data_IF_664196390163
#
_entry.id   IF_664196390163
#
_cell.length_a   1.000
_cell.length_b   1.000
_cell.length_c   1.000
_cell.angle_alpha   90.00
_cell.angle_beta   90.00
_cell.angle_gamma   90.00
#
_symmetry.space_group_name_H-M   'P 1'
#
loop_
_entity.id
_entity.type
_entity.pdbx_description
1 polymer ?
#
# COMPACT_ATOMS: atom_id res chain seq x y z
N UNK A 1 -5.58 12.86 2.24
CA UNK A 1 -4.78 12.56 1.33
C UNK A 1 -4.23 13.84 1.02
N UNK A 2 -2.51 13.47 1.83
CA UNK A 2 -1.68 14.44 1.55
C UNK A 2 -0.46 14.23 0.08
N UNK A 3 -0.13 15.63 -0.35
CA UNK A 3 0.84 15.02 -1.77
C UNK A 3 2.34 15.35 -1.01
N UNK A 4 2.77 14.99 -1.59
CA UNK A 4 4.74 14.99 -1.36
C UNK A 4 5.24 15.77 -2.73
N UNK A 5 5.76 17.18 -3.06
CA UNK A 5 6.16 17.47 -4.32
C UNK A 5 7.95 16.41 -4.18
N UNK A 6 8.25 16.41 -5.85
CA UNK A 6 9.35 15.90 -5.77
C UNK A 6 10.20 17.14 -6.09
N UNK A 7 11.15 17.01 -5.20
CA UNK A 7 12.31 18.27 -5.21
C UNK A 7 14.03 17.88 -5.49
N UNK A 8 14.53 18.66 -5.86
CA UNK A 8 15.94 18.30 -6.34
C UNK A 8 16.78 17.81 -5.96
N UNK A 9 18.16 17.30 -6.11
CA UNK A 9 19.01 16.37 -5.29
C UNK A 9 19.73 17.77 -4.79
N UNK A 10 20.02 19.15 -5.42
CA UNK A 10 20.70 20.53 -5.01
C UNK A 10 19.52 20.88 -3.58
N UNK A 11 18.22 20.72 -3.86
CA UNK A 11 17.24 21.68 -3.17
C UNK A 11 17.34 20.68 -1.90
N UNK A 12 17.17 19.32 -1.97
CA UNK A 12 17.86 18.45 -0.83
C UNK A 12 18.73 18.34 0.01
N UNK A 13 19.81 18.69 -0.83
CA UNK A 13 21.08 19.14 0.21
C UNK A 13 21.03 20.30 1.07
N UNK A 14 20.30 21.33 1.02
CA UNK A 14 20.37 22.50 1.60
C UNK A 14 18.94 22.53 2.76
N UNK A 15 18.61 21.56 2.76
CA UNK A 15 17.46 21.26 4.20
C UNK A 15 17.97 21.04 5.34
N UNK A 16 17.33 21.28 6.87
CA UNK A 16 17.60 20.70 7.48
C UNK A 16 17.03 19.78 8.26
N UNK A 17 17.15 18.94 9.40
CA UNK A 17 16.40 17.69 9.51
C UNK A 17 14.55 17.74 9.95
N UNK A 18 14.33 18.95 9.78
CA UNK A 18 12.75 18.88 9.66
C UNK A 18 12.24 19.11 8.26
N UNK A 19 13.14 19.76 7.59
CA UNK A 19 12.62 19.26 6.05
C UNK A 19 12.92 18.39 5.35
N UNK A 20 14.05 17.18 5.44
CA UNK A 20 13.91 16.16 5.47
C UNK A 20 12.58 15.36 5.86
N UNK A 21 12.20 15.22 6.77
CA UNK A 21 11.12 14.82 7.44
C UNK A 21 10.15 15.68 6.44
N UNK A 22 9.82 16.71 6.26
CA UNK A 22 8.51 17.23 5.82
C UNK A 22 8.51 16.38 4.70
N UNK A 23 9.62 16.71 3.58
CA UNK A 23 9.55 15.89 2.49
C UNK A 23 9.23 14.36 2.47
N UNK A 24 10.24 13.71 2.88
CA UNK A 24 10.12 12.27 2.92
C UNK A 24 9.63 11.40 3.89
N UNK A 25 9.50 11.76 5.06
CA UNK A 25 8.76 11.17 6.04
C UNK A 25 7.38 11.26 5.90
N UNK A 26 6.53 10.00 5.85
CA UNK A 26 5.08 9.90 6.19
C UNK A 26 5.13 8.96 7.74
N UNK A 27 4.41 10.57 8.25
CA UNK A 27 4.43 10.21 10.10
C UNK A 27 3.61 9.28 10.49
N UNK A 28 2.61 8.97 9.36
CA UNK A 28 1.02 8.14 9.98
C UNK A 28 0.73 7.46 8.79
N UNK A 29 0.77 5.92 8.70
CA UNK A 29 0.23 5.26 8.02
C UNK A 29 -1.33 4.50 8.24
N UNK A 30 -1.16 4.49 9.35
CA UNK A 30 -2.19 3.43 9.56
C UNK A 30 -2.90 3.91 10.79
N UNK A 31 -3.80 4.99 10.80
CA UNK A 31 -5.04 5.33 11.59
C UNK A 31 -6.28 4.21 11.78
N UNK A 32 -6.41 3.62 12.94
CA UNK A 32 -7.90 2.96 13.16
C UNK A 32 -9.07 3.62 12.57
N UNK A 33 -9.85 2.88 12.07
CA UNK A 33 -10.90 3.32 10.83
C UNK A 33 -10.64 4.00 9.54
N UNK A 34 -9.42 4.60 9.37
CA UNK A 34 -9.28 5.25 8.68
C UNK A 34 -8.40 4.78 7.17
N UNK A 35 -8.63 5.26 5.87
CA UNK A 35 -7.83 4.78 5.17
C UNK A 35 -6.65 6.25 4.60
N UNK A 36 -5.25 6.08 5.57
CA UNK A 36 -4.55 7.06 5.11
C UNK A 36 -3.81 6.68 3.71
N UNK A 37 -3.54 8.11 3.14
CA UNK A 37 -2.52 8.17 1.11
C UNK A 37 -1.80 9.17 1.63
N UNK A 38 -0.99 9.18 0.84
CA UNK A 38 0.22 9.88 0.00
C UNK A 38 0.32 10.20 -1.05
N UNK A 39 0.15 10.82 -2.15
CA UNK A 39 0.28 10.89 -3.33
C UNK A 39 1.61 11.78 -3.44
N UNK A 40 2.54 11.07 -3.85
CA UNK A 40 4.28 11.53 -4.31
C UNK A 40 4.22 11.80 -5.91
N UNK A 41 4.70 13.00 -5.98
CA UNK A 41 4.87 13.04 -7.56
C UNK A 41 6.67 12.43 -8.41
N UNK A 42 6.78 11.52 -7.03
CA UNK A 42 8.09 10.41 -7.58
C UNK A 42 7.13 9.58 -8.19
N UNK A 43 7.06 9.42 -9.43
CA UNK A 43 6.09 8.77 -10.55
C UNK A 43 4.65 8.28 -10.23
N UNK A 44 4.29 9.17 -9.48
CA UNK A 44 3.12 9.73 -9.43
C UNK A 44 2.29 8.43 -8.26
N UNK A 45 3.11 7.83 -7.34
CA UNK A 45 2.74 6.64 -6.78
C UNK A 45 1.56 7.28 -5.47
N UNK A 46 0.87 6.52 -5.21
CA UNK A 46 0.45 6.31 -4.06
C UNK A 46 0.82 5.70 -2.82
N UNK A 47 1.22 6.23 -1.46
CA UNK A 47 1.60 4.87 -0.57
C UNK A 47 0.57 5.45 0.64
N UNK A 48 0.83 4.48 1.65
CA UNK A 48 -0.16 4.59 1.91
C UNK A 48 -0.66 3.20 2.80
N UNK A 49 -1.92 3.25 3.85
CA UNK A 49 -2.71 2.54 4.67
C UNK A 49 -3.81 2.20 5.15
N UNK A 50 -4.68 1.04 4.93
CA UNK A 50 -6.12 0.56 5.41
C UNK A 50 -5.91 0.26 6.33
N UNK A 51 -6.77 0.27 7.60
CA UNK A 51 -6.71 -0.11 9.06
C UNK A 51 -8.36 -0.55 9.24
N UNK A 52 -9.07 -1.02 8.78
CA UNK A 52 -10.26 -1.19 8.82
C UNK A 52 -10.65 -1.46 10.74
N UNK A 53 -11.33 -1.35 11.40
CA UNK A 53 -12.23 -1.93 12.82
C UNK A 53 -13.39 -2.11 12.52
N UNK A 54 -14.47 -1.71 12.93
CA UNK A 54 -15.77 -2.49 13.30
C UNK A 54 -16.23 -2.53 11.65
N UNK A 55 -16.20 -1.57 10.92
CA UNK A 55 -16.36 -0.92 9.59
C UNK A 55 -15.21 -1.10 8.56
N UNK A 56 -16.18 -1.75 7.53
CA UNK A 56 -15.72 -2.16 6.22
C UNK A 56 -14.58 -0.62 5.64
N UNK A 57 -13.61 -0.40 4.83
CA UNK A 57 -13.52 0.96 4.60
C UNK A 57 -13.12 0.91 2.78
N UNK A 58 -14.07 1.13 2.22
CA UNK A 58 -14.02 1.34 0.90
C UNK A 58 -12.97 2.45 0.42
N UNK A 59 -11.95 2.01 -0.54
CA UNK A 59 -11.20 2.41 -1.25
C UNK A 59 -11.58 3.78 -2.14
N UNK A 60 -11.36 5.02 -1.52
CA UNK A 60 -11.38 5.90 -2.16
C UNK A 60 -11.51 6.66 -3.14
N UNK A 61 -11.80 7.66 -4.10
CA UNK A 61 -11.70 8.30 -5.06
C UNK A 61 -11.30 9.36 -4.93
N UNK A 62 -10.38 9.87 -4.75
CA UNK A 62 -9.92 11.17 -4.57
C UNK A 62 -9.98 12.20 -5.65
N UNK A 63 -10.66 13.27 -5.78
CA UNK A 63 -10.30 14.38 -7.21
C UNK A 63 -9.20 15.13 -7.76
N UNK A 64 -8.04 14.64 -6.94
CA UNK A 64 -6.80 15.08 -8.09
C UNK A 64 -6.60 13.87 -8.59
N UNK A 65 -7.27 12.48 -8.73
CA UNK A 65 -7.07 11.62 -9.90
C UNK A 65 -7.68 12.02 -10.73
N UNK A 66 -8.42 12.39 -10.87
CA UNK A 66 -9.52 12.89 -12.49
C UNK A 66 -9.70 11.92 -13.34
N UNK A 67 -10.17 10.49 -12.34
CA UNK A 67 -10.95 9.35 -12.51
C UNK A 67 -12.38 9.03 -11.83
N UNK A 68 -13.00 8.14 -12.34
CA UNK A 68 -14.55 8.03 -12.24
C UNK A 68 -14.70 7.15 -11.04
N UNK A 69 -13.28 6.15 -10.80
CA UNK A 69 -13.00 5.33 -9.58
C UNK A 69 -11.78 5.04 -9.16
N UNK A 70 -11.05 4.52 -8.26
CA UNK A 70 -9.32 4.99 -8.34
C UNK A 70 -9.20 4.46 -9.20
N UNK A 71 -8.83 3.16 -9.41
CA UNK A 71 -8.00 2.15 -10.17
C UNK A 71 -8.53 1.99 -11.87
N UNK A 72 -9.09 3.19 -11.96
CA UNK A 72 -9.62 2.93 -13.60
C UNK A 72 -8.55 3.07 -14.38
N UNK A 73 -7.13 3.96 -14.14
CA UNK A 73 -6.05 3.69 -15.08
C UNK A 73 -4.71 3.45 -13.91
N UNK A 74 -5.04 2.73 -12.67
CA UNK A 74 -4.05 2.82 -11.66
C UNK A 74 -3.80 1.21 -11.38
N UNK A 75 -2.80 0.75 -11.01
CA UNK A 75 -2.78 -1.13 -10.06
C UNK A 75 -2.78 -0.67 -8.89
N UNK A 76 -3.10 -1.77 -7.86
CA UNK A 76 -2.76 -1.39 -6.47
C UNK A 76 -2.27 -2.63 -5.59
N UNK A 77 -0.98 -2.75 -5.14
CA UNK A 77 -0.91 -3.62 -4.61
C UNK A 77 -0.92 -3.44 -2.60
N UNK A 78 -1.29 -4.43 -2.33
CA UNK A 78 -2.07 -4.37 0.00
C UNK A 78 -1.26 -5.90 -0.04
N UNK A 79 -0.58 -5.35 0.98
CA UNK A 79 0.83 -6.17 2.10
C UNK A 79 -0.75 -6.05 3.16
N UNK A 80 -0.62 -6.76 3.85
CA UNK A 80 -1.61 -7.00 5.29
C UNK A 80 0.09 -7.28 5.92
N UNK A 81 0.11 -6.63 7.30
CA UNK A 81 1.06 -6.48 8.19
C UNK A 81 0.39 -6.42 9.57
N UNK A 82 -0.89 -7.00 9.69
CA UNK A 82 -1.68 -6.37 10.74
C UNK A 82 -2.06 -7.89 10.94
N UNK A 83 -3.27 -7.65 12.16
CA UNK A 83 -4.21 -8.87 12.29
C UNK A 83 -5.20 -9.61 10.72
N UNK A 84 -5.74 -10.66 10.92
CA UNK A 84 -6.49 -11.32 9.76
C UNK A 84 -7.60 -9.91 9.38
N UNK A 85 -7.50 -10.08 8.06
CA UNK A 85 -8.71 -9.46 7.52
C UNK A 85 -8.58 -9.81 5.76
N UNK A 86 -10.03 -9.02 4.92
CA UNK A 86 -10.52 -9.31 4.06
C UNK A 86 -10.41 -8.01 2.87
N UNK A 87 -9.73 -8.51 1.78
CA UNK A 87 -10.08 -6.90 0.53
C UNK A 87 -11.21 -7.74 -0.42
N UNK A 88 -12.23 -6.65 -0.28
CA UNK A 88 -13.12 -7.13 -1.39
C UNK A 88 -13.18 -6.46 -2.42
N UNK A 89 -12.80 -7.03 -3.55
CA UNK A 89 -13.02 -6.74 -5.17
C UNK A 89 -14.25 -6.96 -6.23
N UNK A 90 -14.67 -6.19 -6.19
CA UNK A 90 -16.22 -6.12 -7.11
C UNK A 90 -16.84 -7.59 -6.94
N UNK A 91 -16.86 -7.14 -5.47
CA UNK A 91 -17.84 -8.71 -5.14
C UNK A 91 -17.14 -10.13 -4.64
N UNK A 92 -15.91 -10.02 -5.12
CA UNK A 92 -15.37 -10.97 -5.00
C UNK A 92 -14.19 -10.98 -3.77
N UNK A 93 -14.31 -11.55 -2.98
CA UNK A 93 -13.51 -11.45 -1.08
C UNK A 93 -12.36 -12.62 -1.24
N UNK A 94 -11.00 -11.84 -1.02
CA UNK A 94 -9.76 -12.11 -0.90
C UNK A 94 -9.57 -12.33 0.91
N UNK A 95 -9.56 -13.37 1.19
CA UNK A 95 -8.75 -13.30 3.08
C UNK A 95 -7.07 -13.31 2.78
N UNK A 96 -6.64 -12.31 3.81
CA UNK A 96 -5.54 -12.08 3.89
C UNK A 96 -5.03 -12.58 5.19
N UNK A 97 -4.16 -13.39 5.39
CA UNK A 97 -3.40 -13.23 6.69
C UNK A 97 -2.21 -12.16 7.23
N UNK A 98 -1.94 -12.45 7.93
CA UNK A 98 -0.57 -11.61 8.43
C UNK A 98 0.75 -12.19 6.96
N UNK A 99 1.52 -11.03 6.70
CA UNK A 99 2.45 -11.03 5.58
C UNK A 99 1.58 -11.90 3.89
N UNK A 100 0.13 -12.05 4.09
CA UNK A 100 -0.50 -11.86 2.41
C UNK A 100 -0.04 -10.89 1.87
N UNK A 101 -0.43 -10.78 0.33
CA UNK A 101 -0.29 -9.62 -0.45
C UNK A 101 -1.51 -9.80 -1.26
N UNK A 102 -2.08 -8.63 -2.09
CA UNK A 102 -3.25 -9.03 -2.91
C UNK A 102 -3.34 -8.04 -4.21
N UNK A 103 -2.72 -8.10 -5.20
CA UNK A 103 -2.15 -7.38 -6.19
C UNK A 103 -3.92 -7.12 -7.07
N UNK A 104 -4.34 -6.06 -6.96
CA UNK A 104 -5.50 -5.40 -7.67
C UNK A 104 -5.12 -4.56 -9.21
N UNK A 105 -5.70 -5.42 -10.26
CA UNK A 105 -5.24 -4.94 -11.83
C UNK A 105 -6.22 -3.14 -11.96
N UNK A 106 -5.71 -2.92 -12.78
CA UNK A 106 -6.39 -1.76 -13.32
C UNK A 106 -7.72 -2.25 -14.05
N UNK A 107 -9.38 -1.01 -13.59
CA UNK A 107 -10.09 -1.31 -14.26
C UNK A 107 -11.64 -1.95 -13.19
N UNK A 108 -11.02 -2.51 -11.91
CA UNK A 108 -11.58 -2.76 -10.65
C UNK A 108 -12.00 -1.36 -9.79
N UNK A 109 -13.68 -1.55 -9.50
CA UNK A 109 -14.48 -0.04 -9.41
C UNK A 109 -14.37 0.01 -7.80
N UNK A 110 -14.62 -1.47 -7.41
CA UNK A 110 -15.01 -1.30 -5.91
C UNK A 110 -14.05 -2.09 -5.33
N UNK A 111 -13.50 -1.28 -4.45
CA UNK A 111 -12.25 -2.50 -3.24
C UNK A 111 -12.81 -2.16 -1.86
N UNK A 112 -13.09 -2.48 -0.82
CA UNK A 112 -12.94 -2.62 0.40
C UNK A 112 -11.98 -3.67 0.82
N UNK A 113 -11.73 -2.78 2.53
CA UNK A 113 -11.13 -3.40 3.32
C UNK A 113 -11.59 -3.85 4.18
N UNK A 114 -11.40 -5.07 5.00
CA UNK A 114 -12.29 -5.23 6.44
C UNK A 114 -11.07 -5.81 6.96
N UNK A 115 -11.37 -5.96 8.29
CA UNK A 115 -10.74 -6.89 9.37
C UNK A 115 -11.63 -7.79 10.34
N UNK A 116 -11.19 -9.39 10.23
CA UNK A 116 -11.93 -9.80 10.73
C UNK A 116 -12.34 -10.07 12.39
N UNK A 117 -10.93 -9.36 12.85
CA UNK A 117 -11.10 -8.95 14.32
C UNK A 117 -10.63 -7.63 14.49
N UNK A 118 -11.89 -7.16 15.26
CA UNK A 118 -11.68 -5.24 15.51
C UNK A 118 -10.42 -5.23 16.42
N UNK A 119 -10.17 -6.10 17.66
CA UNK A 119 -9.52 -5.71 18.64
C UNK A 119 -8.21 -6.49 17.81
N UNK A 120 -8.04 -6.92 16.96
CA UNK A 120 -6.79 -7.39 16.18
C UNK A 120 -6.91 -6.77 14.63
N UNK A 121 -6.88 -5.62 14.80
CA UNK A 121 -7.39 -5.39 12.94
C UNK A 121 -6.13 -5.44 11.99
N UNK A 122 -6.50 -6.17 10.78
CA UNK A 122 -5.69 -5.94 9.76
C UNK A 122 -4.82 -4.48 9.78
N UNK A 123 -3.72 -4.50 8.46
CA UNK A 123 -2.95 -2.99 8.15
C UNK A 123 -2.40 -3.19 7.01
N UNK A 124 -3.48 -2.78 6.17
CA UNK A 124 -2.98 -3.11 5.01
C UNK A 124 -2.24 -2.46 4.42
N UNK A 125 -0.71 -2.54 3.98
CA UNK A 125 -0.33 -1.43 3.42
C UNK A 125 -0.29 -0.96 1.87
N UNK A 126 -0.80 -0.18 1.66
CA UNK A 126 -0.78 0.03 -0.17
C UNK A 126 0.00 0.84 -0.90
N UNK A 127 0.03 0.27 -2.07
CA UNK A 127 1.56 0.98 -2.83
C UNK A 127 0.12 0.87 -4.32
N UNK A 128 0.24 2.07 -4.90
CA UNK A 128 -0.53 2.44 -6.00
C UNK A 128 0.58 2.91 -7.20
N UNK A 129 0.16 3.07 -8.36
CA UNK A 129 1.24 2.92 -9.26
C UNK A 129 0.35 3.46 -10.91
N UNK A 130 -0.24 3.98 -11.34
CA UNK A 130 -0.27 4.44 -13.01
C UNK A 130 -0.37 3.32 -13.43
N UNK A 131 -1.59 2.72 -14.23
CA UNK A 131 -1.10 1.56 -14.92
C UNK A 131 -2.55 1.70 -16.49
N UNK A 132 -1.39 0.65 -17.55
CA UNK A 132 -2.24 0.82 -18.83
C UNK A 132 -2.91 0.27 -19.57
N UNK A 133 -2.38 -1.14 -18.76
CA UNK A 133 -2.97 -2.39 -19.05
C UNK A 133 -3.14 -2.90 -18.29
N UNK A 134 -4.62 -3.98 -18.16
CA UNK A 134 -5.30 -4.79 -17.12
C UNK A 134 -4.48 -6.17 -16.75
N UNK A 135 -4.44 -6.37 -15.95
CA UNK A 135 -3.71 -7.80 -15.30
C UNK A 135 -4.41 -8.43 -13.75
N UNK A 136 -4.59 -9.68 -13.88
CA UNK A 136 -5.43 -10.26 -13.06
C UNK A 136 -5.09 -10.33 -11.84
N UNK A 137 -6.49 -9.77 -11.01
CA UNK A 137 -5.94 -9.37 -9.39
C UNK A 137 -5.59 -10.98 -8.96
N UNK A 138 -4.91 -11.32 -8.15
CA UNK A 138 -4.19 -11.98 -7.82
C UNK A 138 -3.43 -11.87 -6.60
N UNK A 139 -3.98 -12.94 -5.24
CA UNK A 139 -3.53 -13.19 -4.07
C UNK A 139 -2.19 -13.88 -3.68
N UNK A 140 -1.64 -13.57 -2.86
CA UNK A 140 -0.21 -14.29 -2.82
C UNK A 140 -0.02 -14.13 -1.51
N UNK A 141 0.28 -15.70 -0.82
CA UNK A 141 0.37 -16.00 0.33
C UNK A 141 2.25 -15.34 0.85
N UNK A 142 2.06 -15.29 1.97
CA UNK A 142 3.64 -15.23 2.56
C UNK A 142 4.62 -16.81 1.92
N UNK A 143 3.64 -17.81 2.40
CA UNK A 143 4.32 -19.11 1.90
C UNK A 143 4.40 -19.44 0.21
N UNK A 144 3.56 -18.64 -0.24
CA UNK A 144 4.04 -18.86 -1.88
C UNK A 144 4.52 -17.53 -2.31
N UNK A 145 5.46 -16.46 -1.82
CA UNK A 145 6.19 -15.75 -1.56
C UNK A 145 7.49 -16.53 -1.60
N UNK A 146 8.55 -15.76 -3.41
CA UNK A 146 9.65 -16.42 -2.94
C UNK A 146 10.52 -15.96 -2.45
N UNK A 147 11.40 -16.58 -0.96
CA UNK A 147 12.29 -16.23 -0.16
C UNK A 147 13.03 -16.32 -0.45
N UNK A 148 14.26 -14.97 -0.70
CA UNK A 148 15.85 -15.12 -0.97
C UNK A 148 16.56 -14.58 0.62
N UNK A 149 17.31 -15.57 1.29
CA UNK A 149 18.35 -15.73 2.17
C UNK A 149 19.34 -14.68 1.49
N UNK A 150 19.74 -13.44 2.03
CA UNK A 150 21.18 -12.91 1.52
C UNK A 150 21.65 -12.37 2.76
N UNK A 151 23.28 -11.50 2.56
CA UNK A 151 23.65 -11.03 3.39
C UNK A 151 24.26 -11.97 4.65
N UNK A 152 24.90 -11.22 5.55
CA UNK A 152 25.61 -12.33 7.04
C UNK A 152 25.84 -11.41 8.17
N UNK A 153 26.23 -11.23 9.33
CA UNK A 153 25.67 -11.07 10.36
C UNK A 153 27.15 -10.30 10.92
N UNK A 154 28.13 -10.45 10.18
CA UNK A 154 29.67 -9.56 10.40
C UNK A 154 29.31 -8.86 9.72
N UNK A 155 28.31 -8.57 8.33
CA UNK A 155 27.93 -6.88 8.10
C UNK A 155 26.74 -6.55 7.99
N UNK A 156 26.48 -7.16 9.08
CA UNK A 156 25.01 -6.35 9.72
C UNK A 156 23.69 -6.18 8.50
N UNK A 157 23.68 -7.59 7.60
CA UNK A 157 23.09 -6.97 6.59
C UNK A 157 21.83 -8.46 6.79
N UNK A 158 22.56 -9.56 7.34
CA UNK A 158 21.51 -10.83 7.69
C UNK A 158 19.97 -10.63 6.85
N UNK A 159 19.00 -11.17 6.48
CA UNK A 159 17.73 -10.74 5.90
C UNK A 159 17.05 -11.38 4.93
N UNK A 160 15.82 -11.82 5.09
CA UNK A 160 15.38 -12.15 3.88
C UNK A 160 14.52 -11.99 3.18
N UNK A 161 14.45 -11.93 1.99
CA UNK A 161 13.78 -10.86 1.04
C UNK A 161 12.43 -11.56 0.36
N UNK A 162 11.44 -11.23 0.59
CA UNK A 162 10.13 -11.69 -0.08
C UNK A 162 9.45 -10.96 -1.28
N UNK A 163 9.32 -11.36 -2.49
CA UNK A 163 9.16 -10.59 -3.23
C UNK A 163 7.14 -11.28 -3.52
N UNK A 164 6.92 -10.02 -3.64
CA UNK A 164 5.62 -10.66 -3.82
C UNK A 164 4.41 -10.02 -4.69
N UNK A 165 4.85 -8.27 -5.92
CA UNK A 165 4.83 -8.26 -6.94
C UNK A 165 6.01 -7.91 -7.78
N UNK A 166 6.31 -8.84 -8.57
CA UNK A 166 7.34 -9.19 -9.49
C UNK A 166 7.14 -9.91 -10.68
#
# INVERSE_FOLDING_TARGET
>A
MTTRFAISARETAGLNTAGLREHFLIENIFTPGAIELTYTHYDRMLVGGAMPTEAGLPLPNPGNLKANYFLERRELGALNVGGAGQIVVDGTTYDLGYQDCLYVGKGSQQVEFKSVNAAEPAKFYLLSAPAHKEYPTTRRTQAEATPVQMGAQETANERTIYKYIY
#
